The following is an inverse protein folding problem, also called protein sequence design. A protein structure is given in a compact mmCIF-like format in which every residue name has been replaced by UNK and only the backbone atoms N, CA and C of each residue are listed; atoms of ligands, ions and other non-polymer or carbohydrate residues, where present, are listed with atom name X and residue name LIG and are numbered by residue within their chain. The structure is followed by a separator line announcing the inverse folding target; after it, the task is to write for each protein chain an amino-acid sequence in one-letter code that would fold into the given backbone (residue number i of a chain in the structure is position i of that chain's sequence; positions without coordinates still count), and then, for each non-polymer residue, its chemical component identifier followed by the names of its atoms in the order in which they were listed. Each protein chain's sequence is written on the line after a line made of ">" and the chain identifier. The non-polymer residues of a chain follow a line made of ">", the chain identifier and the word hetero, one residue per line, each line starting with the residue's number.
data_IF_703035311382
#
_entry.id   IF_703035311382
#
_cell.length_a   1.000
_cell.length_b   1.000
_cell.length_c   1.000
_cell.angle_alpha   90.00
_cell.angle_beta   90.00
_cell.angle_gamma   90.00
#
_symmetry.space_group_name_H-M   'P 1'
#
loop_
_entity.id
_entity.type
_entity.pdbx_description
1 polymer ?
#
# COMPACT_ATOMS: atom_id res chain seq x y z
N UNK A 1 -14.17 -6.16 -0.90
CA UNK A 1 -13.80 -8.19 -0.98
C UNK A 1 -12.74 -8.22 -0.30
N UNK A 2 -12.75 -9.79 -0.62
CA UNK A 2 -11.67 -10.34 0.90
C UNK A 2 -10.08 -9.76 -0.01
N UNK A 3 -9.15 -9.54 1.08
CA UNK A 3 -7.37 -9.56 0.14
C UNK A 3 -6.91 -10.53 -0.06
N UNK A 4 -5.94 -10.77 -0.76
CA UNK A 4 -5.61 -11.54 -1.70
C UNK A 4 -4.11 -12.03 -0.54
N UNK A 5 -3.89 -13.16 0.10
CA UNK A 5 -3.57 -13.39 1.27
C UNK A 5 -2.01 -13.82 0.45
N UNK A 6 -0.91 -13.19 0.80
CA UNK A 6 0.24 -13.59 0.30
C UNK A 6 1.28 -14.15 1.06
N UNK A 7 0.32 -14.91 2.30
CA UNK A 7 1.06 -16.14 3.08
C UNK A 7 2.44 -15.79 3.47
N UNK A 8 3.12 -16.53 3.62
CA UNK A 8 5.22 -16.56 3.45
C UNK A 8 5.73 -15.54 2.60
N UNK A 9 4.90 -15.19 1.59
CA UNK A 9 5.69 -14.45 0.82
C UNK A 9 5.56 -12.57 0.88
N UNK A 10 5.00 -12.54 2.41
CA UNK A 10 4.95 -11.49 2.62
C UNK A 10 6.26 -10.70 3.27
N UNK A 11 7.28 -11.46 3.76
CA UNK A 11 8.79 -10.74 4.41
C UNK A 11 9.44 -10.56 2.55
N UNK A 12 9.10 -11.08 1.78
CA UNK A 12 9.82 -11.20 0.27
C UNK A 12 9.53 -9.80 -0.25
N UNK A 13 10.65 -9.16 -0.64
CA UNK A 13 10.89 -7.64 -1.09
C UNK A 13 10.83 -8.20 -2.94
N UNK A 14 11.75 -9.05 -3.75
CA UNK A 14 12.20 -9.30 -4.88
C UNK A 14 12.48 -11.16 -4.85
N UNK A 15 11.51 -11.71 -5.37
CA UNK A 15 11.59 -13.26 -5.76
C UNK A 15 12.12 -13.46 -7.29
N UNK A 16 12.65 -14.25 -7.61
CA UNK A 16 12.73 -14.80 -8.82
C UNK A 16 12.62 -16.69 -9.06
N UNK A 17 12.18 -16.97 -10.13
CA UNK A 17 12.06 -18.14 -10.32
C UNK A 17 13.65 -19.08 -11.10
N UNK A 18 14.16 -18.58 -11.91
CA UNK A 18 15.72 -18.97 -12.33
C UNK A 18 16.55 -17.87 -11.52
N UNK A 19 16.15 -16.28 -11.56
CA UNK A 19 17.74 -15.60 -11.26
C UNK A 19 17.37 -14.15 -10.50
N UNK A 20 17.89 -13.57 -9.58
CA UNK A 20 17.69 -11.94 -9.98
C UNK A 20 18.89 -11.25 -10.08
N UNK A 21 19.03 -10.67 -10.55
CA UNK A 21 20.08 -9.74 -11.13
C UNK A 21 19.77 -7.95 -11.06
N UNK A 22 21.00 -7.50 -10.21
CA UNK A 22 20.96 -5.91 -9.99
C UNK A 22 22.08 -5.72 -11.00
N UNK A 23 21.91 -4.28 -10.75
CA UNK A 23 23.35 -3.30 -11.29
C UNK A 23 23.66 -1.95 -10.85
N UNK A 24 24.81 -1.33 -10.46
CA UNK A 24 24.77 -0.26 -9.96
C UNK A 24 24.38 0.13 -8.40
N UNK A 25 24.30 1.50 -8.13
CA UNK A 25 23.43 1.02 -6.80
C UNK A 25 21.95 1.00 -6.98
N UNK A 26 21.55 0.08 -6.29
CA UNK A 26 20.23 -0.81 -5.79
C UNK A 26 20.11 -0.91 -4.20
N UNK A 27 18.81 -0.68 -3.79
CA UNK A 27 18.95 -1.44 -2.37
C UNK A 27 17.30 -2.04 -2.11
N UNK A 28 17.43 -3.33 -1.82
CA UNK A 28 16.10 -3.76 -2.21
C UNK A 28 15.91 -3.73 -0.19
N UNK A 29 14.83 -3.81 0.39
CA UNK A 29 14.78 -3.75 1.79
C UNK A 29 13.55 -4.57 1.99
N UNK A 30 13.56 -5.40 3.15
CA UNK A 30 12.87 -7.13 2.63
C UNK A 30 14.22 -8.16 2.03
N UNK A 31 13.54 -9.23 2.08
CA UNK A 31 14.34 -10.56 1.50
C UNK A 31 14.25 -10.96 0.23
N UNK A 32 15.32 -11.32 -0.68
CA UNK A 32 15.37 -11.38 -1.73
C UNK A 32 15.77 -12.87 -2.25
N UNK A 33 14.63 -13.61 -3.22
CA UNK A 33 14.26 -14.95 -2.59
C UNK A 33 14.85 -15.35 -3.84
N UNK A 34 15.51 -16.54 -4.64
CA UNK A 34 15.63 -17.45 -5.91
C UNK A 34 15.39 -18.53 -5.47
N UNK A 35 14.55 -19.12 -6.54
CA UNK A 35 13.89 -20.79 -6.49
C UNK A 35 12.97 -20.85 -7.38
N UNK A 36 13.26 -22.05 -8.25
CA UNK A 36 14.18 -23.11 -7.82
C UNK A 36 15.62 -23.01 -8.47
N UNK A 37 15.73 -21.99 -8.83
CA UNK A 37 17.10 -21.10 -9.62
C UNK A 37 18.06 -20.46 -7.86
N UNK A 38 19.33 -20.25 -8.18
CA UNK A 38 19.93 -19.94 -7.19
C UNK A 38 20.86 -18.65 -7.59
N UNK A 39 20.73 -18.39 -8.90
CA UNK A 39 21.34 -17.03 -9.02
C UNK A 39 21.27 -15.71 -8.82
N UNK A 40 22.31 -15.15 -8.11
CA UNK A 40 22.13 -13.97 -7.95
C UNK A 40 23.59 -13.40 -8.34
N UNK A 41 23.14 -12.09 -9.03
CA UNK A 41 24.35 -11.21 -9.40
C UNK A 41 24.01 -9.60 -8.72
N UNK A 42 25.05 -9.03 -9.14
CA UNK A 42 25.28 -7.46 -8.91
C UNK A 42 24.52 -6.94 -7.16
N UNK A 43 24.65 -7.64 -6.27
CA UNK A 43 24.50 -7.44 -5.15
C UNK A 43 25.61 -8.01 -4.04
N UNK A 44 27.29 -6.92 -4.47
CA UNK A 44 27.74 -5.55 -4.53
C UNK A 44 27.64 -5.58 -5.94
N UNK A 45 27.02 -4.00 -6.76
CA UNK A 45 27.23 -2.70 -5.63
C UNK A 45 25.90 -2.22 -4.86
N UNK A 46 24.65 -3.26 -4.73
CA UNK A 46 23.58 -3.38 -4.92
C UNK A 46 23.45 -3.90 -3.64
N UNK A 47 22.86 -3.60 -2.69
CA UNK A 47 22.53 -3.68 -1.23
C UNK A 47 21.01 -4.47 -0.74
N UNK A 48 21.19 -5.89 -0.33
CA UNK A 48 19.93 -6.18 0.53
C UNK A 48 19.88 -5.72 1.81
N UNK A 49 18.99 -5.44 2.52
CA UNK A 49 18.39 -5.11 3.53
C UNK A 49 17.40 -6.43 4.30
N UNK A 50 17.76 -7.24 4.29
CA UNK A 50 17.11 -8.47 4.74
C UNK A 50 17.81 -9.82 4.32
N UNK A 51 17.26 -11.13 4.00
CA UNK A 51 18.03 -12.26 3.91
C UNK A 51 18.52 -12.24 2.48
N UNK A 52 19.32 -13.13 1.54
CA UNK A 52 19.11 -13.82 0.12
C UNK A 52 19.22 -15.15 0.53
N UNK A 53 17.79 -15.92 -0.18
CA UNK A 53 17.81 -16.88 0.30
C UNK A 53 17.72 -17.90 -1.18
N UNK A 54 18.55 -18.83 -1.35
CA UNK A 54 18.38 -19.29 -2.50
C UNK A 54 18.08 -20.94 -2.62
N UNK A 55 16.99 -21.07 -2.94
CA UNK A 55 16.50 -22.54 -3.45
C UNK A 55 16.35 -23.37 -2.00
N UNK A 56 16.80 -22.86 -1.01
CA UNK A 56 16.34 -23.22 0.57
C UNK A 56 15.10 -23.57 0.88
N UNK A 57 14.38 -23.90 2.00
CA UNK A 57 13.08 -24.21 2.69
C UNK A 57 12.58 -23.11 2.87
N UNK A 58 12.72 -21.57 2.81
CA UNK A 58 12.27 -21.05 2.97
C UNK A 58 11.83 -20.18 1.90
N UNK A 59 12.92 -19.97 0.79
CA UNK A 59 12.79 -19.82 -0.61
C UNK A 59 11.30 -20.62 -1.16
N UNK A 60 11.80 -21.72 -0.91
CA UNK A 60 10.54 -22.56 -1.38
C UNK A 60 8.84 -22.62 -1.07
N UNK A 61 9.08 -22.18 0.49
CA UNK A 61 7.73 -21.85 0.90
C UNK A 61 7.05 -20.78 0.87
N UNK A 62 7.69 -19.78 0.20
CA UNK A 62 7.74 -18.52 0.44
C UNK A 62 7.36 -18.12 -1.65
N UNK A 63 7.52 -19.27 -2.17
CA UNK A 63 7.60 -19.29 -3.51
C UNK A 63 5.93 -20.00 -3.94
N UNK A 64 5.93 -21.41 -3.21
CA UNK A 64 4.80 -21.38 -2.80
C UNK A 64 3.60 -20.90 -2.80
N UNK A 65 3.68 -19.65 -1.54
CA UNK A 65 3.06 -18.76 -1.06
C UNK A 65 2.26 -18.24 -2.19
N UNK A 66 3.54 -17.27 -2.59
CA UNK A 66 3.62 -16.60 -4.13
C UNK A 66 2.52 -16.87 -5.54
N UNK A 67 2.89 -18.42 -5.27
CA UNK A 67 2.03 -18.79 -6.14
C UNK A 67 0.89 -19.21 -6.31
N UNK A 68 0.36 -19.40 -4.62
CA UNK A 68 -1.21 -19.28 -4.32
C UNK A 68 -1.75 -18.24 -4.55
N UNK A 69 -1.23 -17.25 -3.74
CA UNK A 69 -1.78 -15.81 -4.06
C UNK A 69 -1.93 -15.58 -5.62
N UNK A 70 -0.79 -15.46 -6.65
CA UNK A 70 -0.93 -15.13 -8.31
C UNK A 70 -2.32 -16.27 -8.41
N UNK A 71 -2.65 -17.41 -8.20
CA UNK A 71 -3.40 -18.02 -8.92
C UNK A 71 -4.97 -17.68 -7.89
N UNK A 72 -4.98 -17.58 -6.77
CA UNK A 72 -6.36 -16.45 -6.02
C UNK A 72 -6.60 -15.20 -7.02
N UNK A 73 -5.51 -14.18 -6.77
CA UNK A 73 -5.49 -13.14 -7.85
C UNK A 73 -6.37 -13.72 -9.38
N UNK A 74 -5.41 -14.46 -9.95
CA UNK A 74 -5.84 -14.79 -11.86
C UNK A 74 -7.21 -15.00 -11.37
N UNK A 75 -7.60 -15.99 -10.29
CA UNK A 75 -9.27 -16.13 -10.54
C UNK A 75 -10.51 -15.46 -9.71
N UNK A 76 -9.87 -13.99 -9.43
CA UNK A 76 -10.91 -13.52 -9.33
C UNK A 76 -11.83 -13.02 -10.29
N UNK A 77 -12.92 -12.78 -10.04
CA UNK A 77 -14.02 -12.42 -11.02
C UNK A 77 -13.66 -11.11 -11.54
N UNK A 78 -13.67 -10.64 -12.81
CA UNK A 78 -13.48 -8.88 -12.76
C UNK A 78 -14.64 -8.11 -12.51
N UNK A 79 -14.69 -7.38 -12.21
CA UNK A 79 -15.70 -6.13 -11.32
C UNK A 79 -15.83 -5.45 -12.70
N UNK A 80 -14.92 -4.92 -13.63
CA UNK A 80 -14.97 -4.28 -14.55
C UNK A 80 -14.05 -4.19 -15.51
N UNK A 81 -13.84 -4.09 -16.91
CA UNK A 81 -13.06 -3.89 -18.21
C UNK A 81 -12.84 -2.15 -18.05
N UNK A 82 -11.52 -1.92 -17.94
CA UNK A 82 -11.40 -0.76 -18.30
C UNK A 82 -10.45 -0.35 -19.19
N UNK A 83 -10.10 0.30 -19.83
CA UNK A 83 -8.75 0.75 -21.05
C UNK A 83 -7.58 0.31 -20.57
N UNK A 84 -7.02 0.26 -21.81
CA UNK A 84 -5.77 -0.37 -21.72
C UNK A 84 -4.54 0.55 -21.02
N UNK A 85 -4.98 1.78 -20.98
CA UNK A 85 -4.17 2.95 -20.61
C UNK A 85 -4.50 3.49 -18.93
N UNK A 86 -3.51 3.48 -18.22
CA UNK A 86 -4.25 3.79 -16.86
C UNK A 86 -3.54 4.79 -16.19
N UNK A 87 -4.06 5.64 -15.43
CA UNK A 87 -3.33 6.82 -14.53
C UNK A 87 -3.39 8.16 -15.42
N UNK A 88 -2.83 9.21 -15.80
CA UNK A 88 -3.14 10.41 -16.79
C UNK A 88 -4.28 11.40 -16.04
N UNK A 89 -4.18 11.24 -14.33
CA UNK A 89 -4.90 11.72 -13.40
C UNK A 89 -6.35 10.94 -13.12
N UNK A 90 -6.04 9.77 -13.83
CA UNK A 90 -7.53 8.81 -13.65
C UNK A 90 -7.48 8.02 -12.14
N UNK A 91 -8.45 8.31 -11.11
CA UNK A 91 -8.99 7.65 -10.17
C UNK A 91 -9.63 6.08 -10.44
N UNK A 92 -9.23 5.40 -9.59
CA UNK A 92 -9.85 3.83 -9.31
C UNK A 92 -10.46 3.71 -8.07
N UNK A 93 -11.70 3.04 -7.92
CA UNK A 93 -11.98 2.59 -6.60
C UNK A 93 -11.37 0.97 -6.41
N UNK A 94 -12.04 0.81 -5.94
CA UNK A 94 -11.64 -0.71 -4.78
C UNK A 94 -12.33 -1.82 -6.45
N UNK A 95 -11.67 -2.75 -6.56
CA UNK A 95 -12.59 -3.93 -8.00
C UNK A 95 -11.05 -4.26 -8.75
N UNK A 96 -11.46 -5.12 -9.42
CA UNK A 96 -10.94 -6.42 -10.32
C UNK A 96 -11.17 -5.97 -11.73
N UNK A 97 -10.31 -6.00 -12.05
CA UNK A 97 -9.75 -4.65 -13.59
C UNK A 97 -9.09 -5.33 -14.26
N UNK A 98 -9.67 -5.73 -15.73
CA UNK A 98 -9.36 -6.12 -16.84
C UNK A 98 -9.38 -5.12 -18.07
N UNK A 99 -8.53 -5.36 -19.38
CA UNK A 99 -8.44 -4.79 -20.26
C UNK A 99 -8.98 -5.57 -21.34
N UNK A 100 -9.52 -4.87 -22.52
CA UNK A 100 -10.30 -6.17 -23.88
C UNK A 100 -8.38 -6.73 -24.24
N UNK A 101 -7.57 -6.12 -24.29
CA UNK A 101 -6.55 -6.38 -24.87
C UNK A 101 -4.91 -7.56 -23.98
N UNK A 102 -5.67 -7.38 -22.79
CA UNK A 102 -4.64 -8.21 -21.76
C UNK A 102 -3.34 -7.28 -21.18
N UNK A 103 -2.65 -5.93 -22.44
CA UNK A 103 -1.78 -5.10 -21.96
C UNK A 103 -2.06 -4.23 -21.09
N UNK A 104 -1.50 -3.83 -20.07
CA UNK A 104 -1.61 -2.62 -19.31
C UNK A 104 -0.89 -2.03 -19.38
N UNK A 105 -0.52 -0.26 -19.64
CA UNK A 105 0.09 0.52 -19.96
C UNK A 105 0.43 1.89 -18.49
N UNK A 106 1.00 1.80 -17.64
CA UNK A 106 0.48 3.02 -16.61
C UNK A 106 1.15 4.33 -17.36
N UNK A 107 0.62 5.50 -17.72
CA UNK A 107 1.17 6.52 -17.82
C UNK A 107 0.76 7.59 -16.52
N UNK A 108 1.38 9.13 -16.73
CA UNK A 108 1.18 9.65 -15.58
C UNK A 108 0.46 9.32 -14.59
N UNK A 109 0.15 9.64 -13.76
CA UNK A 109 -0.19 9.65 -12.22
C UNK A 109 -1.86 8.52 -12.24
N UNK A 110 -1.80 7.41 -11.88
CA UNK A 110 -2.77 7.01 -11.20
C UNK A 110 -3.36 6.95 -9.90
N UNK A 111 -4.59 7.19 -9.05
CA UNK A 111 -4.90 7.65 -8.18
C UNK A 111 -5.53 5.82 -7.85
N UNK A 112 -5.23 5.44 -6.62
CA UNK A 112 -6.46 4.33 -6.18
C UNK A 112 -6.97 4.59 -5.11
N UNK A 113 -7.88 5.01 -4.85
CA UNK A 113 -8.77 5.70 -3.91
C UNK A 113 -9.84 4.15 -3.09
N UNK A 114 -9.44 4.02 -1.71
CA UNK A 114 -10.29 3.42 -1.26
C UNK A 114 -11.10 3.67 -0.20
N UNK A 115 -12.09 4.90 -0.32
CA UNK A 115 -12.98 5.64 -0.32
C UNK A 115 -13.46 5.28 1.27
N UNK A 116 -12.19 5.44 2.02
CA UNK A 116 -12.44 5.31 3.49
C UNK A 116 -12.14 4.06 4.41
N UNK A 117 -12.10 2.98 3.65
CA UNK A 117 -11.95 1.51 3.66
C UNK A 117 -10.25 1.12 3.63
N UNK A 118 -9.64 0.92 4.72
CA UNK A 118 -8.25 0.64 4.40
C UNK A 118 -8.38 -1.14 3.91
N UNK A 119 -9.42 -1.94 4.07
CA UNK A 119 -9.24 -3.10 3.78
C UNK A 119 -9.18 -3.52 1.99
N UNK A 120 -9.98 -1.71 1.63
CA UNK A 120 -10.11 -1.69 0.19
C UNK A 120 -8.97 -2.46 -0.47
N UNK A 121 -9.52 -3.32 -1.78
CA UNK A 121 -8.55 -4.27 -2.38
C UNK A 121 -8.73 -3.86 -4.11
N UNK A 122 -7.16 -4.04 -4.69
CA UNK A 122 -7.41 -3.49 -5.98
C UNK A 122 -7.06 -4.73 -6.98
N UNK A 123 -7.01 -5.27 -7.97
CA UNK A 123 -6.74 -6.36 -8.01
C UNK A 123 -6.40 -5.69 -10.04
N UNK A 124 -5.45 -5.93 -10.58
CA UNK A 124 -5.33 -6.10 -11.70
C UNK A 124 -4.28 -7.24 -12.37
N UNK A 125 -5.66 -7.17 -13.60
CA UNK A 125 -5.94 -9.27 -14.06
C UNK A 125 -4.79 -8.47 -15.77
N UNK A 126 -3.82 -8.60 -15.99
CA UNK A 126 -3.46 -8.62 -17.35
C UNK A 126 -2.49 -9.47 -17.73
N UNK A 127 -2.23 -9.85 -19.21
CA UNK A 127 -1.34 -10.39 -19.51
C UNK A 127 -0.10 -9.72 -19.78
N UNK A 128 0.12 -8.54 -19.94
CA UNK A 128 1.63 -7.61 -19.54
C UNK A 128 1.04 -6.40 -19.17
N UNK A 129 2.59 -6.09 -18.15
CA UNK A 129 2.26 -4.61 -17.69
C UNK A 129 3.74 -4.02 -18.16
N UNK A 130 3.41 -2.61 -18.61
CA UNK A 130 4.46 -1.94 -18.71
C UNK A 130 4.34 -0.16 -18.06
N UNK A 131 4.97 0.32 -17.38
CA UNK A 131 4.92 1.83 -16.85
C UNK A 131 5.40 3.02 -17.68
N UNK A 132 5.22 3.91 -18.02
CA UNK A 132 6.23 5.17 -18.68
C UNK A 132 7.08 5.31 -17.57
N UNK A 133 8.27 6.27 -18.26
CA UNK A 133 9.05 7.26 -17.19
C UNK A 133 8.32 7.76 -16.79
N UNK A 134 8.50 8.24 -15.27
CA UNK A 134 8.22 8.71 -14.48
C UNK A 134 6.38 8.83 -14.25
N UNK A 135 5.78 7.53 -14.28
CA UNK A 135 4.51 7.60 -13.97
C UNK A 135 4.87 7.10 -12.68
N UNK A 136 3.27 7.12 -11.84
CA UNK A 136 2.93 7.53 -10.49
C UNK A 136 1.67 6.30 -10.42
N UNK A 137 1.64 5.68 -8.97
CA UNK A 137 0.37 5.35 -8.25
C UNK A 137 0.41 5.76 -6.81
N UNK A 138 -0.74 6.58 -6.99
CA UNK A 138 -1.19 7.25 -5.41
C UNK A 138 -2.30 6.22 -5.17
N UNK A 139 -1.61 6.27 -3.39
CA UNK A 139 -2.79 5.45 -2.74
C UNK A 139 -3.35 6.36 -1.63
N UNK A 140 -4.51 6.99 -2.03
CA UNK A 140 -5.43 7.70 -1.49
C UNK A 140 -6.71 7.17 -0.22
N UNK A 141 -6.97 8.12 0.64
CA UNK A 141 -8.21 7.73 1.48
C UNK A 141 -8.09 6.39 2.08
N UNK A 142 -7.22 5.78 2.33
CA UNK A 142 -6.72 4.69 2.96
C UNK A 142 -6.42 3.65 2.16
N UNK A 143 -6.32 3.77 0.42
CA UNK A 143 -5.70 2.39 -0.02
C UNK A 143 -4.10 2.38 0.56
N UNK A 144 -3.74 0.72 0.53
CA UNK A 144 -2.56 0.18 0.96
C UNK A 144 -2.02 -0.53 0.12
N UNK A 145 -0.60 -0.29 0.32
CA UNK A 145 0.16 -0.90 -1.38
C UNK A 145 -0.01 -2.54 -0.67
N UNK A 146 -0.21 -3.34 0.30
CA UNK A 146 -0.33 -4.66 0.84
C UNK A 146 -1.60 -4.79 0.02
N UNK A 147 -2.84 -4.05 -0.43
CA UNK A 147 -4.30 -4.59 -0.72
C UNK A 147 -4.17 -4.72 -2.27
N UNK A 148 -3.25 -3.64 -2.75
CA UNK A 148 -2.92 -3.45 -3.94
C UNK A 148 -2.18 -4.68 -5.49
N UNK A 149 -2.60 -5.67 -5.69
CA UNK A 149 -2.55 -6.74 -6.90
C UNK A 149 -2.21 -6.55 -8.11
N UNK A 150 -1.15 -6.68 -8.24
CA UNK A 150 -1.16 -7.03 -10.43
C UNK A 150 -0.37 -8.37 -10.55
N UNK A 151 -1.82 -9.05 -11.10
CA UNK A 151 -1.42 -10.19 -11.49
C UNK A 151 -0.79 -10.23 -13.09
N UNK A 152 -0.27 -10.66 -13.43
CA UNK A 152 0.41 -10.45 -14.24
C UNK A 152 1.07 -11.85 -15.41
N UNK A 153 0.24 -11.91 -16.66
CA UNK A 153 0.45 -13.62 -17.10
C UNK A 153 1.40 -13.96 -17.65
N UNK A 154 2.47 -12.66 -18.17
CA UNK A 154 3.50 -12.97 -18.76
C UNK A 154 4.39 -12.26 -18.41
N UNK A 155 4.89 -11.24 -19.08
CA UNK A 155 5.95 -10.40 -17.86
C UNK A 155 5.50 -8.45 -17.80
N UNK A 156 6.41 -8.72 -16.80
CA UNK A 156 6.45 -7.42 -16.25
C UNK A 156 7.46 -6.43 -16.42
N UNK A 157 6.89 -4.52 -16.86
CA UNK A 157 8.57 -3.68 -17.14
C UNK A 157 8.42 -2.33 -15.98
N UNK A 158 8.75 -2.15 -15.48
CA UNK A 158 8.44 -0.96 -14.56
C UNK A 158 9.43 -0.11 -15.46
N UNK A 159 9.22 1.40 -15.91
CA UNK A 159 9.61 2.66 -16.31
C UNK A 159 10.70 3.45 -15.50
N UNK A 160 11.64 4.11 -16.40
CA UNK A 160 12.40 4.92 -15.53
C UNK A 160 12.19 5.54 -14.59
N UNK A 161 12.10 6.13 -13.37
CA UNK A 161 11.76 6.88 -12.44
C UNK A 161 10.59 6.73 -12.10
N UNK A 162 9.89 5.55 -12.55
CA UNK A 162 8.53 5.18 -12.48
C UNK A 162 8.41 5.47 -10.22
N UNK A 163 7.29 5.49 -10.18
CA UNK A 163 6.85 5.03 -8.63
C UNK A 163 5.62 4.19 -8.58
N UNK A 164 5.85 2.96 -7.70
CA UNK A 164 5.40 1.98 -8.19
C UNK A 164 4.55 1.51 -6.63
N UNK A 165 3.48 1.23 -6.59
CA UNK A 165 2.85 0.79 -5.41
C UNK A 165 2.26 -0.47 -5.45
N UNK A 166 2.45 -1.78 -4.66
CA UNK A 166 1.64 -3.35 -4.87
C UNK A 166 2.36 -4.14 -4.80
N UNK A 167 1.68 -5.20 -5.16
CA UNK A 167 2.72 -6.74 -5.23
C UNK A 167 2.16 -7.08 -6.69
N UNK A 168 3.93 -6.80 -6.95
CA UNK A 168 3.52 -7.27 -8.75
C UNK A 168 4.00 -8.24 -8.62
N UNK A 169 3.21 -9.30 -8.87
CA UNK A 169 3.47 -10.74 -9.36
C UNK A 169 3.32 -11.67 -11.12
N UNK A 170 4.30 -11.26 -11.77
CA UNK A 170 4.69 -11.91 -12.87
C UNK A 170 4.78 -13.15 -12.92
N UNK A 171 4.17 -14.22 -14.50
CA UNK A 171 4.09 -15.72 -14.44
C UNK A 171 6.00 -15.58 -14.81
N UNK A 172 6.30 -14.51 -15.62
CA UNK A 172 7.75 -15.09 -16.21
C UNK A 172 8.83 -14.32 -15.64
N UNK A 173 8.83 -13.27 -16.12
CA UNK A 173 10.23 -12.02 -16.02
C UNK A 173 9.38 -10.38 -15.12
N UNK A 174 10.42 -10.16 -14.58
CA UNK A 174 9.88 -8.42 -14.10
C UNK A 174 11.41 -7.81 -14.34
N UNK A 175 11.00 -6.67 -15.17
CA UNK A 175 12.26 -5.77 -15.31
C UNK A 175 11.77 -4.56 -14.28
N UNK A 176 12.59 -4.29 -13.06
CA UNK A 176 12.79 -2.57 -12.72
C UNK A 176 14.52 -1.93 -13.21
N UNK A 177 13.93 -0.78 -14.02
CA UNK A 177 14.38 0.18 -14.64
C UNK A 177 15.22 1.14 -13.65
N UNK A 178 16.09 1.94 -14.26
CA UNK A 178 16.93 2.57 -13.66
C UNK A 178 15.93 4.27 -12.71
N UNK A 179 16.05 4.20 -11.75
CA UNK A 179 15.48 5.10 -10.52
C UNK A 179 14.55 4.98 -10.05
N UNK A 180 13.78 3.52 -10.85
CA UNK A 180 12.27 3.23 -10.11
C UNK A 180 11.83 2.82 -8.50
N UNK A 181 11.07 3.74 -8.27
CA UNK A 181 11.07 3.67 -6.49
C UNK A 181 9.90 2.55 -6.00
N UNK A 182 9.97 1.17 -6.26
CA UNK A 182 9.16 0.45 -5.76
C UNK A 182 8.51 0.00 -4.64
N UNK A 183 7.65 0.71 -4.01
CA UNK A 183 6.65 0.16 -3.32
C UNK A 183 6.24 -0.84 -3.00
N UNK A 184 6.45 -1.83 -2.66
CA UNK A 184 5.77 -3.22 -2.32
C UNK A 184 6.97 -4.36 -3.03
N UNK A 185 6.45 -5.61 -3.80
CA UNK A 185 6.56 -6.61 -4.11
C UNK A 185 7.21 -6.82 -5.29
N UNK A 186 8.19 -7.55 -6.08
CA UNK A 186 8.72 -7.57 -7.31
C UNK A 186 8.95 -9.53 -7.34
N UNK A 187 7.48 -10.31 -7.90
CA UNK A 187 7.43 -11.43 -7.50
C UNK A 187 8.04 -12.32 -9.36
N UNK A 188 8.69 -12.51 -9.46
CA UNK A 188 8.37 -13.31 -11.46
C UNK A 188 8.81 -14.91 -10.82
N UNK A 189 7.81 -15.43 -10.67
CA UNK A 189 7.56 -16.61 -10.32
C UNK A 189 8.11 -17.93 -11.18
N UNK A 190 8.64 -17.61 -12.85
CA UNK A 190 9.19 -18.91 -13.39
C UNK A 190 10.58 -18.58 -13.88
N UNK A 191 10.98 -17.17 -14.27
CA UNK A 191 12.34 -16.21 -14.72
C UNK A 191 12.51 -15.50 -13.77
N UNK A 192 13.44 -14.02 -14.40
CA UNK A 192 13.89 -13.59 -13.42
C UNK A 192 13.54 -11.97 -13.49
N UNK A 193 14.12 -11.83 -11.93
CA UNK A 193 13.99 -10.52 -11.75
C UNK A 193 15.25 -9.71 -12.11
N UNK A 194 15.52 -8.15 -12.94
CA UNK A 194 16.06 -7.66 -13.16
C UNK A 194 16.25 -6.41 -12.87
N UNK A 195 17.27 -5.63 -11.86
CA UNK A 195 17.25 -3.93 -11.20
C UNK A 195 18.27 -3.96 -12.01
N UNK A 196 17.95 -2.64 -12.12
CA UNK A 196 18.79 -1.66 -12.57
C UNK A 196 18.99 -0.31 -11.71
N UNK A 197 20.60 0.00 -11.35
CA UNK A 197 20.40 0.71 -10.12
C UNK A 197 21.17 2.18 -11.07
N UNK A 198 21.08 2.66 -10.26
CA UNK A 198 22.10 4.52 -11.05
C UNK A 198 23.37 4.13 -10.25
N UNK A 199 24.03 5.26 -11.12
CA UNK A 199 25.85 5.30 -10.43
C UNK A 199 25.44 7.05 -9.54
N UNK A 200 24.71 7.72 -10.17
CA UNK A 200 24.07 9.08 -9.51
C UNK A 200 23.14 9.80 -8.75
N UNK A 201 22.35 8.50 -8.70
CA UNK A 201 21.01 8.72 -8.34
C UNK A 201 19.55 9.57 -8.95
N UNK A 202 18.13 9.44 -8.64
CA UNK A 202 18.20 8.76 -7.29
C UNK A 202 18.07 7.05 -7.46
N UNK A 203 18.42 6.85 -6.45
CA UNK A 203 19.02 5.60 -6.23
C UNK A 203 17.28 4.14 -6.76
N UNK A 204 17.69 2.99 -7.30
CA UNK A 204 16.64 2.79 -7.73
C UNK A 204 16.40 2.10 -6.29
N UNK A 205 15.05 1.65 -5.88
CA UNK A 205 14.61 0.52 -4.75
C UNK A 205 13.40 -0.05 -5.18
N UNK A 206 13.95 -1.31 -3.94
CA UNK A 206 12.42 -2.20 -3.69
C UNK A 206 12.52 -2.38 -2.51
N UNK A 207 11.35 -2.16 -2.22
CA UNK A 207 11.23 -1.90 -0.52
C UNK A 207 9.53 -2.75 -0.05
N UNK A 208 9.66 -3.57 0.60
CA UNK A 208 8.07 -4.42 1.28
C UNK A 208 7.31 -3.21 1.13
N UNK A 209 5.54 -3.78 1.42
CA UNK A 209 5.04 -2.58 1.63
C UNK A 209 4.80 -2.48 3.24
N UNK A 210 5.80 -1.73 4.28
CA UNK A 210 5.95 -1.64 5.45
C UNK A 210 5.88 -0.09 5.51
N UNK A 211 4.62 -0.02 5.69
CA UNK A 211 3.82 1.63 6.03
C UNK A 211 4.15 1.51 7.69
N UNK A 212 5.14 2.53 8.00
CA UNK A 212 5.13 2.09 9.41
C UNK A 212 3.98 2.35 9.80
N UNK A 213 3.71 1.41 11.19
CA UNK A 213 3.08 1.35 12.23
C UNK A 213 2.41 2.57 13.16
N UNK A 214 1.27 3.10 12.56
CA UNK A 214 0.90 4.08 13.45
C UNK A 214 -0.13 3.97 14.44
N UNK A 215 0.08 4.18 15.69
CA UNK A 215 -1.00 4.86 16.53
C UNK A 215 -2.33 5.80 16.34
N UNK A 216 -3.58 5.87 16.92
CA UNK A 216 -4.51 6.77 17.04
C UNK A 216 -5.17 7.08 18.20
N UNK A 217 -4.87 8.44 19.17
CA UNK A 217 -5.88 8.33 19.94
C UNK A 217 -6.60 8.98 19.93
N UNK A 218 -8.21 9.13 20.46
CA UNK A 218 -9.18 10.00 20.67
C UNK A 218 -9.75 10.68 21.61
N UNK A 219 -9.89 11.92 21.47
CA UNK A 219 -10.71 12.12 23.12
C UNK A 219 -12.08 13.69 22.51
N UNK A 220 -12.77 13.55 23.52
CA UNK A 220 -13.77 14.24 22.96
C UNK A 220 -13.98 15.39 24.48
N UNK A 221 -14.64 16.51 24.18
CA UNK A 221 -14.86 17.60 25.01
C UNK A 221 -16.32 18.49 24.35
N UNK A 222 -16.75 18.77 25.55
CA UNK A 222 -17.35 18.07 26.79
C UNK A 222 -17.39 16.63 26.92
N UNK A 223 -16.87 15.56 27.92
CA UNK A 223 -16.96 14.64 28.19
C UNK A 223 -17.58 14.53 29.41
N UNK A 224 -18.99 14.21 30.03
CA UNK A 224 -19.89 14.09 29.37
C UNK A 224 -20.83 16.02 28.77
N UNK A 225 -21.54 15.63 27.25
CA UNK A 225 -22.60 16.35 27.32
C UNK A 225 -23.84 16.46 27.30
N UNK A 226 -24.46 17.97 26.90
CA UNK A 226 -26.22 17.40 26.89
C UNK A 226 -26.68 17.39 25.20
N UNK A 227 -27.37 17.42 25.12
CA UNK A 227 -28.45 17.24 24.10
C UNK A 227 -28.21 18.52 22.55
N UNK A 228 -27.88 18.32 21.94
CA UNK A 228 -27.51 19.23 21.39
C UNK A 228 -26.34 20.59 21.07
N UNK A 229 -25.55 20.36 22.47
CA UNK A 229 -23.85 20.68 23.02
C UNK A 229 -23.09 20.41 22.01
N UNK A 230 -22.47 20.86 21.17
CA UNK A 230 -21.02 21.05 20.38
C UNK A 230 -20.27 20.54 21.18
N UNK A 231 -19.85 19.33 20.76
CA UNK A 231 -18.67 17.66 21.14
C UNK A 231 -17.60 18.33 20.08
N UNK A 232 -16.53 18.72 20.54
CA UNK A 232 -14.90 18.37 19.44
C UNK A 232 -14.48 17.18 20.25
N UNK A 233 -14.40 16.49 19.36
CA UNK A 233 -13.27 15.43 18.88
C UNK A 233 -11.81 15.62 18.44
N UNK A 234 -10.66 15.08 19.44
CA UNK A 234 -9.37 15.15 19.00
C UNK A 234 -8.57 14.07 18.85
N UNK A 235 -8.45 13.81 17.48
CA UNK A 235 -7.49 12.30 16.96
C UNK A 235 -5.84 12.64 17.11
N UNK A 236 -5.03 12.20 17.58
CA UNK A 236 -3.92 12.24 17.32
C UNK A 236 -3.13 11.31 16.66
N UNK A 237 -2.63 11.07 15.96
CA UNK A 237 -1.86 10.00 14.94
C UNK A 237 -0.11 10.17 15.02
N UNK A 238 0.38 9.07 15.39
CA UNK A 238 1.80 8.69 16.14
C UNK A 238 2.21 7.79 15.61
N UNK A 239 3.21 8.33 14.30
CA UNK A 239 4.17 7.14 13.40
C UNK A 239 5.08 6.63 14.53
N UNK A 240 4.63 5.13 14.22
CA UNK A 240 6.14 4.68 15.30
C UNK A 240 7.02 4.31 14.63
N UNK A 241 7.96 5.42 13.75
CA UNK A 241 9.04 5.35 13.01
C UNK A 241 9.58 7.02 13.00
N UNK A 242 11.20 6.85 13.81
CA UNK A 242 11.84 8.17 14.10
C UNK A 242 10.98 9.74 14.41
N UNK A 243 11.07 10.44 13.99
CA UNK A 243 10.27 12.04 14.30
C UNK A 243 9.22 12.25 13.35
N UNK A 244 8.80 11.39 12.25
CA UNK A 244 8.13 11.96 11.48
C UNK A 244 6.48 11.65 11.71
N UNK A 245 6.17 12.66 11.18
CA UNK A 245 4.55 12.86 11.62
C UNK A 245 3.66 12.57 10.15
N UNK A 246 3.08 11.65 10.40
CA UNK A 246 1.84 11.15 9.31
C UNK A 246 1.22 12.53 8.91
N UNK A 247 0.83 12.28 7.90
CA UNK A 247 -0.23 13.56 7.44
C UNK A 247 -0.95 12.66 6.69
N UNK A 248 -2.41 13.29 6.14
CA UNK A 248 -4.05 12.37 5.77
C UNK A 248 -5.04 12.90 6.30
N UNK A 249 -6.03 11.93 6.40
CA UNK A 249 -7.12 12.25 7.12
C UNK A 249 -7.93 11.06 8.06
N UNK A 250 -8.41 11.39 8.77
CA UNK A 250 -8.98 11.00 10.22
C UNK A 250 -10.39 10.68 10.05
N UNK A 251 -10.90 9.58 9.96
CA UNK A 251 -12.35 9.47 9.54
C UNK A 251 -13.13 9.37 11.04
N UNK A 252 -14.25 9.99 11.59
CA UNK A 252 -14.67 9.58 12.88
C UNK A 252 -16.08 8.79 12.91
N UNK A 253 -16.11 7.89 13.74
CA UNK A 253 -17.46 6.46 13.72
C UNK A 253 -17.85 7.03 15.67
N UNK A 254 -19.06 6.66 14.86
CA UNK A 254 -20.29 6.12 15.71
C UNK A 254 -21.00 4.73 15.88
N UNK A 255 -20.13 4.19 16.89
CA UNK A 255 -20.05 2.06 16.45
C UNK A 255 -19.78 2.34 15.08
N UNK A 256 -20.35 1.77 14.12
CA UNK A 256 -20.05 1.51 12.81
C UNK A 256 -20.26 2.83 11.61
N UNK A 257 -20.97 3.83 11.88
CA UNK A 257 -20.82 4.79 11.47
C UNK A 257 -20.38 5.45 11.26
N UNK A 258 -19.80 6.40 9.78
CA UNK A 258 -18.76 7.20 9.89
C UNK A 258 -19.69 8.72 9.79
N UNK A 259 -19.40 9.26 11.05
CA UNK A 259 -20.20 10.41 11.36
C UNK A 259 -19.47 11.92 10.95
N UNK A 260 -18.26 11.97 10.41
CA UNK A 260 -17.55 12.86 10.06
C UNK A 260 -16.05 12.72 9.53
N UNK A 261 -15.17 13.63 9.38
CA UNK A 261 -13.38 13.12 8.46
C UNK A 261 -12.79 14.46 8.95
N UNK A 262 -11.59 14.59 9.36
CA UNK A 262 -11.00 15.60 9.15
C UNK A 262 -9.30 15.47 8.86
N UNK A 263 -8.84 16.19 7.92
CA UNK A 263 -7.31 15.93 7.65
C UNK A 263 -6.32 16.29 9.07
N UNK A 264 -5.45 15.33 8.83
CA UNK A 264 -4.63 15.81 10.15
C UNK A 264 -3.61 17.26 9.84
N UNK A 265 -3.58 17.70 10.95
CA UNK A 265 -2.39 19.51 11.04
C UNK A 265 -1.00 19.09 11.10
N UNK A 266 -0.41 20.11 11.17
CA UNK A 266 1.12 20.00 11.03
C UNK A 266 1.36 19.39 12.35
N UNK A 267 0.84 19.05 13.65
CA UNK A 267 0.92 18.42 14.81
C UNK A 267 0.30 16.96 14.74
N UNK A 268 -0.07 16.22 13.16
CA UNK A 268 -0.35 15.03 13.11
C UNK A 268 -2.14 15.18 14.12
N UNK A 269 -2.69 16.23 14.42
CA UNK A 269 -3.97 16.32 15.00
C UNK A 269 -5.14 16.29 13.52
N UNK A 270 -6.21 15.85 13.92
CA UNK A 270 -7.62 16.15 13.61
C UNK A 270 -8.32 16.16 14.26
N UNK A 271 -9.45 16.96 14.17
CA UNK A 271 -10.35 17.96 14.89
C UNK A 271 -11.53 17.62 13.68
N UNK A 272 -12.69 17.16 14.80
CA UNK A 272 -13.87 17.58 14.60
C UNK A 272 -14.90 17.42 15.43
N UNK A 273 -16.09 18.85 15.04
CA UNK A 273 -16.89 19.13 16.41
C UNK A 273 -18.29 19.00 15.47
N UNK A 274 -19.23 18.14 16.78
CA UNK A 274 -20.79 17.88 16.26
C UNK A 274 -21.31 17.80 17.36
N UNK A 275 -22.67 18.35 16.80
CA UNK A 275 -24.02 18.85 18.05
C UNK A 275 -25.38 17.67 17.79
N UNK A 276 -25.19 16.87 16.90
CA UNK A 276 -26.42 15.83 16.43
C UNK A 276 -26.27 14.53 17.27
N UNK A 277 -25.34 14.30 18.05
CA UNK A 277 -25.13 13.21 19.13
C UNK A 277 -26.24 12.43 19.54
N UNK A 278 -27.01 11.61 19.63
CA UNK A 278 -28.34 10.85 20.11
C UNK A 278 -27.51 11.05 21.65
N UNK A 279 -28.65 10.78 22.56
CA UNK A 279 -28.65 10.59 23.87
C UNK A 279 -28.59 9.47 24.25
N UNK A 280 -27.69 9.00 25.60
CA UNK A 280 -26.80 8.46 26.07
C UNK A 280 -25.70 8.12 25.44
N UNK A 281 -25.08 6.31 26.24
CA UNK A 281 -23.48 6.35 26.29
C UNK A 281 -23.38 6.30 24.63
N UNK A 282 -22.34 7.08 23.69
CA UNK A 282 -22.15 6.96 22.46
C UNK A 282 -20.74 6.20 22.29
N UNK A 283 -20.68 5.11 21.50
CA UNK A 283 -18.88 4.19 21.55
C UNK A 283 -18.03 5.15 20.11
N UNK A 284 -17.57 5.87 20.61
CA UNK A 284 -16.83 7.19 19.80
C UNK A 284 -15.13 6.15 19.35
N UNK A 285 -15.34 6.21 17.80
CA UNK A 285 -13.61 5.84 17.21
C UNK A 285 -12.87 6.96 16.53
N UNK A 286 -11.79 6.65 16.31
CA UNK A 286 -11.02 7.72 15.26
C UNK A 286 -10.25 6.47 14.33
N UNK A 287 -10.17 6.64 12.81
CA UNK A 287 -10.08 5.64 12.19
C UNK A 287 -8.91 6.31 11.22
N UNK A 288 -7.85 6.30 11.83
CA UNK A 288 -6.67 7.09 10.74
C UNK A 288 -6.30 5.71 9.49
N UNK A 289 -6.97 6.71 7.92
CA UNK A 289 -6.97 5.06 7.19
C UNK A 289 -6.10 5.61 6.23
N UNK A 290 -4.88 6.42 6.41
CA UNK A 290 -3.95 6.26 5.65
C UNK A 290 -3.12 7.41 4.73
N UNK A 291 -1.90 8.16 4.75
CA UNK A 291 -1.26 9.02 4.13
C UNK A 291 0.05 8.90 4.76
N UNK A 292 1.07 10.35 4.33
CA UNK A 292 2.31 9.99 3.86
C UNK A 292 2.84 11.50 4.00
N UNK A 293 4.52 11.12 4.20
CA UNK A 293 5.55 12.27 4.02
C UNK A 293 6.61 12.32 3.32
N UNK A 294 6.66 13.25 2.54
CA UNK A 294 7.74 13.05 1.66
C UNK A 294 9.00 13.92 2.58
N UNK A 295 10.40 12.93 2.41
CA UNK A 295 11.22 12.80 3.25
C UNK A 295 12.26 12.81 1.98
N UNK A 296 13.04 14.04 1.92
CA UNK A 296 13.97 13.98 0.87
C UNK A 296 14.22 13.06 -0.45
N UNK A 297 13.38 13.39 -1.43
CA UNK A 297 12.57 12.56 -2.54
C UNK A 297 11.82 11.08 -2.18
N UNK A 298 11.43 10.52 -0.81
CA UNK A 298 11.32 9.40 -0.61
C UNK A 298 9.79 9.68 -0.29
N UNK A 299 9.04 8.91 -0.38
CA UNK A 299 7.66 9.26 0.44
C UNK A 299 7.00 7.82 1.29
N UNK A 300 6.93 8.06 2.45
CA UNK A 300 6.56 7.52 3.67
C UNK A 300 5.62 7.48 3.75
N UNK A 301 4.59 6.22 3.61
CA UNK A 301 3.69 5.77 3.33
C UNK A 301 3.06 5.37 5.31
N UNK A 302 2.02 5.92 6.12
CA UNK A 302 1.95 5.24 7.46
C UNK A 302 0.73 3.98 7.34
N UNK A 303 1.08 3.10 8.06
CA UNK A 303 -0.45 2.04 8.31
C UNK A 303 -1.44 2.98 9.03
N UNK A 304 -2.98 2.59 8.74
CA UNK A 304 -3.97 3.47 9.03
C UNK A 304 -3.67 2.50 10.55
N UNK A 305 -4.76 3.48 11.30
CA UNK A 305 -4.70 2.64 12.71
C UNK A 305 -6.66 3.30 13.23
N UNK A 306 -6.68 2.84 14.18
CA UNK A 306 -8.04 3.06 14.92
C UNK A 306 -7.69 2.94 16.27
N UNK A 307 -7.51 4.28 17.08
CA UNK A 307 -8.08 4.07 18.25
C UNK A 307 -9.16 3.04 19.53
N UNK A 308 -8.61 3.16 20.25
CA UNK A 308 -9.63 2.61 21.35
C UNK A 308 -10.59 2.96 21.16
N UNK A 309 -11.98 2.49 22.24
CA UNK A 309 -13.64 3.12 22.17
C UNK A 309 -13.67 4.27 23.10
N UNK A 310 -14.03 5.24 22.69
CA UNK A 310 -13.92 6.28 23.70
C UNK A 310 -15.55 6.58 24.15
N UNK A 311 -16.28 6.31 25.26
CA UNK A 311 -17.57 6.58 25.21
C UNK A 311 -17.69 7.75 25.75
N UNK A 312 -18.60 8.43 24.76
CA UNK A 312 -19.04 9.82 24.74
C UNK A 312 -20.47 9.40 25.86
N UNK A 313 -20.65 10.40 26.68
CA UNK A 313 -21.74 10.40 27.67
C UNK A 313 -22.45 11.51 27.03
N UNK A 314 -24.11 11.33 26.59
CA UNK A 314 -24.89 12.41 26.15
C UNK A 314 -26.07 12.54 27.20
N UNK A 315 -26.12 13.48 28.11
CA UNK A 315 -27.36 13.45 29.03
C UNK A 315 -28.15 14.50 28.11
N UNK A 316 -29.51 14.22 28.56
CA UNK A 316 -30.88 14.58 28.22
C UNK A 316 -31.23 16.00 28.87
N UNK A 317 -31.41 17.01 27.91
CA UNK A 317 -31.14 18.69 28.37
C UNK A 317 -32.76 18.39 28.85
N UNK A 318 -32.41 18.73 30.32
CA UNK A 318 -33.55 18.96 31.35
C UNK A 318 -34.43 19.86 31.06
N UNK A 319 -35.93 19.27 30.63
CA UNK A 319 -36.89 20.19 30.36
C UNK A 319 -37.07 21.70 32.04
#
# INVERSE_FOLDING_TARGET
>A
MPRVDLGYAMDCAVMGGTAVTGTNKVTVTGDLNVTPGTFVSGFPPGQVRGSIDLNDTEARREMAAAVAAYNDAASRTPTATVPAVLGNGSTMTPGVYRTPGGAFTLSGTLHLDAQADPDATFIFQATSLVTDRVSNIDLVNGAQADNVIWQVGDSATLGRYATFRGNLMARNSIAVTTGTAMYGRTIALHKMVTIDGTTTGPATRVTTPNDPPTTTTLTSSPNPSQQGDPVTFSATVHGNVGSFLPTGVVSFKDGATVIGSAPLNSSAVATFTTSALAVGPRQMTAVYVSGGTAVNEQWVHFAPSQSSVLVQQVLNRGS
#
